data_IF_924353542624
#
_entry.id   IF_924353542624
#
_cell.length_a   1.000
_cell.length_b   1.000
_cell.length_c   1.000
_cell.angle_alpha   90.00
_cell.angle_beta   90.00
_cell.angle_gamma   90.00
#
_symmetry.space_group_name_H-M   'P 1'
#
loop_
_entity.id
_entity.type
_entity.pdbx_description
1 polymer ?
#
# COMPACT_ATOMS: atom_id res chain seq x y z
N UNK A 1 30.47 -2.75 -1.29
CA UNK A 1 30.73 -0.81 -2.24
C UNK A 1 29.94 -0.42 -1.15
N UNK A 2 29.52 0.62 -0.21
CA UNK A 2 28.13 1.15 -0.26
C UNK A 2 27.73 2.03 -1.26
N UNK A 3 26.53 2.03 -1.22
CA UNK A 3 25.57 2.60 -2.40
C UNK A 3 26.32 4.43 -1.72
N UNK A 4 26.67 4.75 -2.81
CA UNK A 4 26.74 6.45 -3.17
C UNK A 4 25.62 6.62 -2.11
N UNK A 5 26.45 7.53 -1.57
CA UNK A 5 25.25 8.54 -0.43
C UNK A 5 25.08 9.33 -1.20
N UNK A 6 23.55 9.16 -1.26
CA UNK A 6 22.60 10.41 -1.73
C UNK A 6 22.79 11.51 -1.07
N UNK A 7 23.26 12.98 -1.46
CA UNK A 7 23.52 14.39 -1.63
C UNK A 7 22.48 15.31 -1.62
N UNK A 8 21.74 15.12 -0.34
CA UNK A 8 19.90 15.58 -0.40
C UNK A 8 20.60 17.76 -0.21
N UNK A 9 21.75 17.85 -0.72
CA UNK A 9 21.60 19.63 -0.49
C UNK A 9 20.76 20.32 -1.07
N UNK A 10 20.43 21.34 -0.55
CA UNK A 10 20.05 22.43 -1.02
C UNK A 10 20.08 24.56 -0.54
N UNK A 11 20.73 25.05 -1.83
CA UNK A 11 21.24 26.50 -1.71
C UNK A 11 19.84 27.23 -1.06
N UNK A 12 19.45 27.01 0.23
CA UNK A 12 17.79 27.69 0.21
C UNK A 12 18.42 28.36 2.00
N UNK A 13 17.96 29.54 2.20
CA UNK A 13 18.07 29.87 3.88
C UNK A 13 16.69 28.71 4.53
N UNK A 14 17.67 28.44 5.63
CA UNK A 14 17.10 26.95 6.13
C UNK A 14 16.63 25.76 5.85
N UNK A 15 18.15 25.43 4.79
CA UNK A 15 17.73 24.29 3.84
C UNK A 15 19.02 23.78 4.50
N UNK A 16 19.71 22.23 4.66
CA UNK A 16 20.80 21.44 5.17
C UNK A 16 21.71 22.34 3.15
N UNK A 17 22.63 23.03 3.46
CA UNK A 17 23.89 22.59 2.79
C UNK A 17 25.34 22.46 2.93
N UNK A 18 25.86 21.67 3.43
CA UNK A 18 27.06 21.03 4.50
C UNK A 18 27.79 20.23 3.11
N UNK A 19 28.85 20.61 3.20
CA UNK A 19 29.52 20.05 1.71
C UNK A 19 30.18 18.47 2.59
N UNK A 20 30.63 18.00 1.83
CA UNK A 20 31.58 16.72 2.02
C UNK A 20 32.95 16.63 1.85
N UNK A 21 33.59 17.50 3.31
CA UNK A 21 35.20 17.16 3.53
C UNK A 21 35.03 15.80 4.15
N UNK A 22 36.34 15.38 3.38
CA UNK A 22 37.18 14.28 4.22
C UNK A 22 37.11 14.40 6.01
N UNK A 23 37.23 15.32 6.37
CA UNK A 23 37.09 15.35 8.04
C UNK A 23 35.63 14.88 8.37
N UNK A 24 34.55 15.61 7.74
CA UNK A 24 33.11 15.42 7.89
C UNK A 24 32.80 13.81 7.65
N UNK A 25 33.10 13.18 6.13
CA UNK A 25 32.84 11.47 6.31
C UNK A 25 33.72 10.88 6.98
N UNK A 26 34.63 11.02 8.00
CA UNK A 26 35.18 10.32 8.81
C UNK A 26 34.16 10.10 10.40
N UNK A 27 33.59 12.16 10.28
CA UNK A 27 32.71 12.37 11.51
C UNK A 27 31.58 11.16 11.52
N UNK A 28 30.97 11.49 9.67
CA UNK A 28 29.91 10.31 9.75
C UNK A 28 29.96 9.02 9.92
N UNK A 29 31.43 8.59 9.80
CA UNK A 29 31.72 6.91 10.08
C UNK A 29 31.64 6.75 11.78
N UNK A 30 32.21 7.43 12.56
CA UNK A 30 32.12 7.22 13.96
C UNK A 30 30.95 7.82 14.09
N UNK A 31 30.05 8.24 13.95
CA UNK A 31 28.33 8.48 13.97
C UNK A 31 27.82 7.13 13.95
N UNK A 32 27.64 6.70 12.65
CA UNK A 32 27.69 5.57 11.98
C UNK A 32 27.93 4.13 12.94
N UNK A 33 29.11 4.04 13.81
CA UNK A 33 29.57 3.06 14.75
C UNK A 33 28.84 3.13 15.63
N UNK A 34 28.19 4.64 16.29
CA UNK A 34 27.22 4.36 17.33
C UNK A 34 25.53 4.54 17.19
N UNK A 35 25.52 3.74 15.87
CA UNK A 35 23.78 3.91 15.77
C UNK A 35 23.36 5.28 15.23
N UNK A 36 24.07 6.45 15.28
CA UNK A 36 23.59 7.53 15.25
C UNK A 36 23.96 8.33 13.79
N UNK A 37 23.65 9.21 13.36
CA UNK A 37 23.49 9.87 12.20
C UNK A 37 23.35 11.17 11.88
N UNK A 38 23.88 12.05 11.58
CA UNK A 38 24.19 13.89 11.41
C UNK A 38 23.00 14.21 10.58
N UNK A 39 21.78 14.94 11.28
CA UNK A 39 20.61 15.11 10.77
C UNK A 39 20.67 15.95 9.49
N UNK A 40 21.70 17.29 9.36
CA UNK A 40 22.39 17.64 8.00
C UNK A 40 22.02 16.91 7.15
N UNK A 41 22.59 15.53 6.74
CA UNK A 41 22.74 14.68 5.83
C UNK A 41 21.31 14.44 4.80
N UNK A 42 20.63 14.06 5.80
CA UNK A 42 18.83 13.64 5.46
C UNK A 42 17.55 14.58 5.26
N UNK A 43 17.94 15.82 6.19
CA UNK A 43 17.14 16.87 6.86
C UNK A 43 16.08 17.42 5.75
N UNK A 44 16.63 17.61 4.54
CA UNK A 44 15.84 17.93 3.58
C UNK A 44 15.18 16.74 2.82
N UNK A 45 15.55 15.96 2.79
CA UNK A 45 14.72 14.79 2.58
C UNK A 45 13.42 14.25 3.45
N UNK A 46 13.49 14.66 5.02
CA UNK A 46 12.78 14.03 5.94
C UNK A 46 11.61 15.08 6.16
N UNK A 47 12.02 16.08 5.98
CA UNK A 47 11.35 17.62 6.47
C UNK A 47 10.88 18.18 5.12
N UNK A 48 10.31 18.01 4.46
CA UNK A 48 9.74 18.73 2.97
C UNK A 48 8.88 19.74 3.45
N UNK A 49 9.21 20.69 2.58
CA UNK A 49 7.83 21.85 2.34
C UNK A 49 6.37 21.86 2.62
N UNK A 50 5.93 20.34 2.10
CA UNK A 50 4.61 19.92 2.06
C UNK A 50 4.87 18.40 2.30
N UNK A 51 3.38 18.11 2.28
CA UNK A 51 3.51 16.70 2.72
C UNK A 51 3.89 15.92 1.03
N UNK A 52 4.53 14.46 0.94
CA UNK A 52 5.04 14.43 -0.01
C UNK A 52 4.79 12.88 -0.17
N UNK A 53 3.64 12.33 -0.69
CA UNK A 53 2.93 11.52 -1.21
C UNK A 53 3.60 9.88 -1.69
N UNK A 54 4.17 9.02 -1.32
CA UNK A 54 4.96 8.34 -1.85
C UNK A 54 4.04 7.36 -2.97
N UNK A 55 2.41 7.64 -2.83
CA UNK A 55 1.35 6.92 -3.37
C UNK A 55 1.33 7.75 -4.80
N UNK A 56 1.44 7.20 -5.99
CA UNK A 56 1.53 7.82 -6.93
C UNK A 56 -0.32 7.79 -8.02
N UNK A 57 -0.57 9.06 -8.56
CA UNK A 57 -2.48 9.12 -8.61
C UNK A 57 -2.42 7.92 -9.92
N UNK A 58 -3.58 6.68 -9.72
CA UNK A 58 -3.31 5.90 -10.84
C UNK A 58 -4.54 5.35 -10.96
N UNK A 59 -5.63 5.22 -12.21
CA UNK A 59 -6.91 5.00 -12.93
C UNK A 59 -6.38 3.31 -13.14
N UNK A 60 -7.79 2.86 -12.45
CA UNK A 60 -7.80 1.62 -12.22
C UNK A 60 -9.64 1.55 -13.03
N UNK A 61 -10.08 1.85 -14.37
CA UNK A 61 -11.33 1.35 -15.24
C UNK A 61 -11.85 -0.24 -14.64
N UNK A 62 -13.00 -0.09 -14.24
CA UNK A 62 -13.53 -1.17 -14.09
C UNK A 62 -14.01 -2.44 -14.79
N UNK A 63 -14.00 -1.41 -16.51
CA UNK A 63 -14.15 -2.36 -17.77
C UNK A 63 -13.11 -3.00 -18.00
N UNK A 64 -11.76 -2.24 -17.66
CA UNK A 64 -10.77 -3.02 -18.21
C UNK A 64 -10.35 -4.20 -17.22
N UNK A 65 -10.60 -4.26 -15.74
CA UNK A 65 -10.52 -5.16 -15.27
C UNK A 65 -11.66 -6.44 -14.68
N UNK A 66 -12.75 -6.01 -14.90
CA UNK A 66 -13.49 -7.22 -14.58
C UNK A 66 -13.19 -8.66 -15.56
N UNK A 67 -12.78 -8.78 -16.75
CA UNK A 67 -12.75 -9.52 -17.06
C UNK A 67 -11.71 -10.62 -16.24
N UNK A 68 -10.79 -10.13 -16.39
CA UNK A 68 -9.49 -10.21 -15.30
C UNK A 68 -9.65 -10.80 -13.86
N UNK A 69 -10.81 -10.53 -13.34
CA UNK A 69 -11.38 -10.36 -12.32
C UNK A 69 -12.77 -11.72 -12.54
N UNK A 70 -13.18 -12.06 -13.30
CA UNK A 70 -14.10 -12.95 -13.57
C UNK A 70 -13.06 -14.47 -13.81
N UNK A 71 -11.94 -14.08 -14.85
CA UNK A 71 -11.22 -15.14 -15.33
C UNK A 71 -9.91 -15.87 -14.06
N UNK A 72 -10.57 -15.28 -12.81
CA UNK A 72 -9.19 -15.70 -11.50
C UNK A 72 -10.42 -16.54 -11.10
N UNK A 73 -11.71 -17.41 -11.32
CA UNK A 73 -12.36 -18.36 -11.21
C UNK A 73 -11.91 -19.57 -11.43
N UNK A 74 -11.74 -19.36 -13.02
CA UNK A 74 -11.11 -20.77 -13.82
C UNK A 74 -9.77 -20.76 -13.14
N UNK A 75 -9.00 -20.07 -12.67
CA UNK A 75 -7.29 -20.70 -12.31
C UNK A 75 -7.11 -20.51 -10.81
N UNK A 76 -7.90 -20.45 -9.72
CA UNK A 76 -7.75 -20.40 -8.60
C UNK A 76 -8.71 -20.96 -8.09
N UNK A 77 -8.69 -21.94 -7.38
CA UNK A 77 -9.57 -22.32 -6.37
C UNK A 77 -9.65 -21.85 -5.08
N UNK A 78 -11.10 -21.36 -3.96
CA UNK A 78 -11.22 -20.41 -2.83
C UNK A 78 -10.13 -21.24 -1.95
N UNK A 79 -10.36 -22.38 -2.06
CA UNK A 79 -9.42 -23.57 -0.96
C UNK A 79 -7.84 -23.06 -1.18
N UNK A 80 -7.59 -23.22 -2.19
CA UNK A 80 -6.04 -22.24 -2.23
C UNK A 80 -5.84 -21.56 -2.11
N UNK A 81 -6.63 -20.77 -2.67
CA UNK A 81 -6.30 -18.79 -2.61
C UNK A 81 -6.27 -18.26 -1.16
N UNK A 82 -7.44 -18.82 -0.12
CA UNK A 82 -7.89 -18.07 1.02
C UNK A 82 -8.91 -17.23 1.05
N UNK A 83 -8.37 -16.66 0.18
CA UNK A 83 -9.54 -14.97 -0.37
C UNK A 83 -8.81 -14.80 -2.18
N UNK A 84 -8.99 -15.21 -2.77
CA UNK A 84 -9.10 -14.94 -4.09
C UNK A 84 -9.44 -13.42 -4.73
N UNK A 85 -8.30 -12.37 -4.46
CA UNK A 85 -8.67 -10.94 -4.87
C UNK A 85 -7.93 -10.46 -5.99
N UNK A 86 -8.38 -9.45 -6.72
CA UNK A 86 -7.04 -8.77 -7.50
C UNK A 86 -7.31 -7.40 -6.82
N UNK A 87 -5.94 -7.21 -6.25
CA UNK A 87 -5.24 -6.15 -5.36
C UNK A 87 -5.10 -4.95 -6.28
N UNK A 88 -5.27 -3.42 -5.94
CA UNK A 88 -4.79 -2.46 -6.75
C UNK A 88 -3.41 -2.16 -6.09
N UNK A 89 -2.52 -2.26 -6.81
CA UNK A 89 -0.91 -2.20 -6.61
C UNK A 89 -0.29 -1.03 -7.47
N UNK A 90 -0.54 0.24 -6.35
CA UNK A 90 0.15 1.07 -6.62
C UNK A 90 1.32 1.55 -6.58
N UNK A 91 1.67 1.79 -7.79
CA UNK A 91 3.46 1.59 -8.48
C UNK A 91 4.63 2.48 -7.03
N UNK A 92 3.96 3.30 -6.43
CA UNK A 92 4.63 4.20 -5.36
C UNK A 92 4.47 3.29 -3.98
N UNK A 93 3.65 2.39 -3.79
CA UNK A 93 3.69 1.63 -2.67
C UNK A 93 3.61 -0.10 -2.61
N UNK A 94 4.47 -0.47 -3.78
CA UNK A 94 4.44 -2.07 -4.07
C UNK A 94 4.99 -2.65 -2.70
N UNK A 95 5.54 -1.89 -2.34
CA UNK A 95 6.57 -2.26 -0.98
C UNK A 95 5.79 -2.81 -0.27
N UNK A 96 4.20 -2.29 0.21
CA UNK A 96 3.12 -2.24 1.17
C UNK A 96 1.82 -3.30 0.48
N UNK A 97 1.92 -3.45 -0.64
CA UNK A 97 1.00 -3.72 -1.51
C UNK A 97 -0.62 -2.68 -1.47
N UNK A 98 -0.08 -1.27 -1.13
CA UNK A 98 -1.40 -0.41 -0.86
C UNK A 98 -2.06 -0.13 -2.37
N UNK A 99 -3.10 0.15 -2.05
CA UNK A 99 -3.91 1.14 -3.70
C UNK A 99 -3.91 2.46 -3.27
N UNK A 100 -3.39 3.15 -2.05
CA UNK A 100 -2.90 4.84 -2.15
C UNK A 100 -2.62 4.84 0.22
N UNK A 101 -1.77 5.43 -0.23
CA UNK A 101 -1.48 5.83 1.24
C UNK A 101 -1.17 4.52 1.86
N UNK A 102 -2.12 3.67 3.20
CA UNK A 102 -1.90 2.69 3.83
C UNK A 102 -3.45 2.43 3.48
N UNK A 103 -4.40 2.44 2.43
CA UNK A 103 -5.56 1.34 2.53
C UNK A 103 -4.69 0.78 1.25
N UNK A 104 -5.59 -0.42 1.70
CA UNK A 104 -5.52 -1.71 0.68
C UNK A 104 -6.69 -1.70 -0.01
N UNK A 105 -6.68 -2.36 -0.85
CA UNK A 105 -7.73 -2.39 -2.24
C UNK A 105 -7.91 -3.34 -2.89
N UNK A 106 -9.14 -4.00 -2.90
CA UNK A 106 -8.88 -4.92 -4.61
C UNK A 106 -10.72 -5.34 -5.05
N UNK A 107 -10.52 -6.17 -6.18
CA UNK A 107 -11.60 -6.50 -6.66
C UNK A 107 -11.67 -8.52 -6.43
N UNK A 108 -12.89 -8.26 -5.96
CA UNK A 108 -13.56 -9.96 -5.52
C UNK A 108 -14.60 -10.53 -6.40
N UNK A 109 -14.46 -11.97 -6.89
CA UNK A 109 -15.99 -12.75 -6.74
C UNK A 109 -16.04 -13.68 -6.75
N UNK A 110 -17.24 -13.98 -6.58
CA UNK A 110 -17.61 -15.45 -5.92
C UNK A 110 -19.01 -15.88 -6.80
N UNK A 111 -18.61 -17.00 -7.27
CA UNK A 111 -19.89 -17.80 -7.44
C UNK A 111 -20.97 -18.12 -6.70
N UNK A 112 -22.23 -18.39 -6.96
CA UNK A 112 -23.48 -19.36 -6.99
C UNK A 112 -23.01 -20.23 -5.61
N UNK A 113 -22.95 -19.84 -4.59
CA UNK A 113 -22.78 -21.58 -3.68
C UNK A 113 -21.06 -21.08 -2.59
N UNK A 114 -20.40 -20.57 -3.55
CA UNK A 114 -19.33 -20.29 -2.43
C UNK A 114 -19.15 -19.73 -1.30
N UNK A 115 -18.47 -20.02 -0.56
CA UNK A 115 -18.16 -19.34 0.93
C UNK A 115 -16.92 -19.61 1.15
N UNK A 116 -16.34 -18.66 1.87
CA UNK A 116 -15.69 -18.27 2.70
C UNK A 116 -15.63 -17.90 3.91
N UNK A 117 -14.47 -19.19 4.96
CA UNK A 117 -14.73 -18.91 6.09
C UNK A 117 -14.46 -17.55 7.10
N UNK A 118 -14.79 -17.77 8.23
CA UNK A 118 -15.05 -16.81 9.24
C UNK A 118 -13.22 -16.54 9.74
N UNK A 119 -13.19 -15.60 9.68
CA UNK A 119 -11.69 -15.00 11.09
C UNK A 119 -11.94 -13.91 11.50
N UNK A 120 -11.00 -13.11 12.00
CA UNK A 120 -11.22 -11.75 12.56
C UNK A 120 -9.24 -11.43 12.73
N UNK A 121 -9.40 -9.90 12.33
CA UNK A 121 -8.19 -9.02 12.09
C UNK A 121 -8.14 -7.80 12.52
N UNK A 122 -6.99 -7.41 13.61
CA UNK A 122 -7.20 -5.74 13.87
C UNK A 122 -7.36 -4.96 12.54
N UNK A 123 -7.17 -5.00 11.59
CA UNK A 123 -7.86 -4.15 10.50
C UNK A 123 -9.17 -4.51 10.39
N UNK A 124 -9.82 -2.92 10.05
CA UNK A 124 -11.15 -2.63 9.47
C UNK A 124 -10.90 -2.73 8.09
N UNK A 125 -12.20 -3.04 7.70
CA UNK A 125 -12.60 -3.68 6.81
C UNK A 125 -13.97 -2.77 6.26
N UNK A 126 -14.16 -3.16 4.45
CA UNK A 126 -15.40 -2.60 3.94
C UNK A 126 -15.50 -3.53 3.10
N UNK A 127 -17.11 -3.85 2.76
CA UNK A 127 -16.89 -4.25 1.25
C UNK A 127 -18.35 -3.58 0.35
N UNK A 128 -17.91 -2.90 -0.25
CA UNK A 128 -18.76 -2.16 -1.29
C UNK A 128 -19.24 -3.42 -2.75
N UNK A 129 -20.51 -3.63 -2.64
CA UNK A 129 -21.08 -4.28 -4.01
C UNK A 129 -21.28 -3.44 -4.98
N UNK A 130 -20.15 -3.81 -6.27
CA UNK A 130 -20.10 -3.00 -7.84
C UNK A 130 -21.10 -3.97 -8.76
N UNK A 131 -20.92 -5.15 -8.64
CA UNK A 131 -21.80 -5.80 -9.64
C UNK A 131 -22.56 -7.20 -8.85
N UNK A 132 -24.00 -7.62 -9.46
CA UNK A 132 -24.46 -8.98 -8.60
C UNK A 132 -25.79 -8.77 -7.82
N UNK A 133 -25.77 -9.75 -7.49
CA UNK A 133 -26.90 -9.81 -6.43
C UNK A 133 -26.77 -11.13 -5.51
N UNK A 134 -27.57 -11.44 -4.22
CA UNK A 134 -27.77 -12.36 -3.44
C UNK A 134 -26.18 -12.91 -2.85
N UNK A 135 -25.50 -11.84 -2.70
CA UNK A 135 -24.46 -11.55 -1.51
C UNK A 135 -24.72 -11.36 -0.24
N UNK A 136 -23.69 -12.17 0.33
CA UNK A 136 -24.33 -11.54 2.30
C UNK A 136 -22.80 -11.60 3.13
N UNK A 137 -23.20 -11.20 4.25
CA UNK A 137 -21.93 -11.59 5.16
C UNK A 137 -22.47 -11.89 6.56
N UNK A 138 -21.75 -12.41 7.53
CA UNK A 138 -21.60 -12.46 8.55
C UNK A 138 -20.86 -11.48 9.39
N UNK A 139 -21.59 -10.69 10.54
CA UNK A 139 -20.08 -9.97 10.94
C UNK A 139 -20.93 -9.97 12.81
N UNK A 140 -20.09 -10.73 13.53
CA UNK A 140 -20.47 -11.21 14.64
C UNK A 140 -21.71 -12.02 15.15
N UNK A 141 -21.85 -12.84 14.34
CA UNK A 141 -23.36 -13.37 13.79
C UNK A 141 -24.22 -12.91 13.16
N UNK A 142 -24.36 -11.42 13.00
CA UNK A 142 -25.36 -10.77 11.79
C UNK A 142 -25.25 -11.16 10.52
N UNK A 143 -26.73 -11.97 10.51
CA UNK A 143 -26.36 -12.10 8.57
C UNK A 143 -27.16 -10.30 8.17
N UNK A 144 -25.96 -10.24 6.88
CA UNK A 144 -26.38 -9.10 6.17
C UNK A 144 -26.48 -9.20 5.03
N UNK A 145 -27.78 -9.41 4.22
CA UNK A 145 -27.86 -9.79 2.51
C UNK A 145 -27.36 -8.06 2.30
N UNK A 146 -26.62 -8.27 0.21
CA UNK A 146 -26.71 -7.37 0.15
C UNK A 146 -26.45 -7.17 -1.75
N UNK A 147 -27.05 -5.95 -2.16
CA UNK A 147 -27.39 -5.71 -3.29
C UNK A 147 -25.94 -5.08 -4.29
N UNK A 148 -26.06 -5.00 -5.34
CA UNK A 148 -25.88 -3.95 -6.26
C UNK A 148 -25.39 -2.37 -5.26
N UNK A 149 -24.31 -1.48 -4.77
CA UNK A 149 -24.11 -0.09 -4.68
C UNK A 149 -24.28 -0.32 -2.73
N UNK A 150 -24.75 -1.58 -1.99
CA UNK A 150 -24.69 -1.59 -0.87
C UNK A 150 -23.55 -2.15 -0.12
N UNK A 151 -22.89 -1.31 0.98
CA UNK A 151 -21.43 -2.09 1.83
C UNK A 151 -22.04 -2.29 2.62
N UNK A 152 -21.14 -2.99 3.27
CA UNK A 152 -21.03 -3.71 4.87
C UNK A 152 -19.59 -3.06 5.65
#
# INVERSE_FOLDING_TARGET
MSAPKQNHREDVAGRANVEDTPELLAYYEQLEALETGALWTVANKIEPWAPKSASVPVLWRYRDLREHVLRSVELVTPEKAGRRVIYLNNPGRRDVSAAVGWLYSGLQVMHPGETASAHAHSASALRFIMEGAGAYTIVDGHKMTLGANDFV
#
